data_IF_475257337358
#
_entry.id   IF_475257337358
#
_cell.length_a   1.000
_cell.length_b   1.000
_cell.length_c   1.000
_cell.angle_alpha   90.00
_cell.angle_beta   90.00
_cell.angle_gamma   90.00
#
_symmetry.space_group_name_H-M   'P 1'
#
loop_
_entity.id
_entity.type
_entity.pdbx_description
1 polymer ?
#
# COMPACT_ATOMS: atom_id res chain seq x y z
N UNK A 1 0.17 -14.70 -30.53
CA UNK A 1 0.64 -13.32 -30.10
C UNK A 1 -0.88 -13.19 -29.18
N UNK A 2 -0.74 -13.50 -27.69
CA UNK A 2 -1.49 -13.48 -27.00
C UNK A 2 -2.15 -12.14 -26.25
N UNK A 3 -3.57 -11.56 -27.22
CA UNK A 3 -4.38 -10.52 -26.75
C UNK A 3 -4.34 -10.62 -24.96
N UNK A 4 -4.15 -9.41 -24.24
CA UNK A 4 -5.04 -9.18 -23.39
C UNK A 4 -6.24 -8.19 -23.56
N UNK A 5 -7.34 -8.62 -22.56
CA UNK A 5 -8.24 -7.98 -22.29
C UNK A 5 -7.98 -7.00 -20.97
N UNK A 6 -8.76 -5.71 -21.34
CA UNK A 6 -8.30 -4.60 -20.41
C UNK A 6 -9.12 -5.00 -18.84
N UNK A 7 -10.03 -6.16 -18.92
CA UNK A 7 -10.78 -6.49 -17.33
C UNK A 7 -9.18 -7.81 -17.11
N UNK A 8 -8.14 -7.74 -17.85
CA UNK A 8 -6.77 -8.39 -17.06
C UNK A 8 -6.16 -7.37 -16.22
N UNK A 9 -6.01 -6.22 -16.43
CA UNK A 9 -6.03 -5.08 -15.37
C UNK A 9 -6.66 -4.66 -14.68
N UNK A 10 -5.78 -3.73 -13.52
CA UNK A 10 -6.27 -3.49 -12.29
C UNK A 10 -5.65 -2.16 -12.70
N UNK A 11 -6.68 -1.27 -11.89
CA UNK A 11 -6.56 -0.09 -12.01
C UNK A 11 -5.42 0.90 -11.13
N UNK A 12 -4.38 1.41 -11.58
CA UNK A 12 -3.16 1.74 -11.00
C UNK A 12 -3.76 2.62 -10.34
N UNK A 13 -4.50 3.46 -9.66
CA UNK A 13 -4.75 4.48 -8.69
C UNK A 13 -5.28 3.69 -7.86
N UNK A 14 -6.29 2.80 -7.75
CA UNK A 14 -6.67 1.57 -7.23
C UNK A 14 -5.69 0.93 -6.50
N UNK A 15 -4.47 0.35 -7.12
CA UNK A 15 -3.60 -0.54 -6.37
C UNK A 15 -2.59 0.12 -5.67
N UNK A 16 -2.73 1.52 -6.57
CA UNK A 16 -1.63 2.92 -5.73
C UNK A 16 -2.16 2.67 -4.08
N UNK A 17 -3.20 2.69 -3.85
CA UNK A 17 -4.00 3.34 -2.56
C UNK A 17 -4.23 1.77 -1.63
N UNK A 18 -4.15 0.94 -2.26
CA UNK A 18 -4.22 -1.00 -1.62
C UNK A 18 -2.84 -0.83 -0.97
N UNK A 19 -1.84 -0.28 -1.80
CA UNK A 19 -0.64 -0.42 -1.70
C UNK A 19 -0.45 0.34 -0.14
N UNK A 20 -0.85 1.60 0.00
CA UNK A 20 -0.47 1.98 0.92
C UNK A 20 -1.38 2.25 2.20
N UNK A 21 -2.53 1.34 2.06
CA UNK A 21 -3.39 0.85 2.68
C UNK A 21 -2.43 -0.12 3.46
N UNK A 22 -2.30 -0.90 3.10
CA UNK A 22 -1.08 -2.13 3.67
C UNK A 22 0.00 -1.80 4.33
N UNK A 23 0.57 -0.77 3.83
CA UNK A 23 1.63 0.14 4.54
C UNK A 23 1.35 0.87 5.96
N UNK A 24 -0.48 1.16 5.84
CA UNK A 24 -0.92 1.94 6.87
C UNK A 24 -1.18 1.07 8.19
N UNK A 25 -1.77 -0.15 7.21
CA UNK A 25 -2.23 -1.34 8.23
C UNK A 25 -0.46 -1.94 9.57
N UNK A 26 0.48 -2.00 8.98
CA UNK A 26 1.88 -2.05 9.50
C UNK A 26 2.25 -0.99 10.71
N UNK A 27 1.49 0.19 10.69
CA UNK A 27 1.96 1.36 11.51
C UNK A 27 0.66 1.32 12.49
N UNK A 28 -0.57 0.78 12.29
CA UNK A 28 -1.35 -0.12 12.65
C UNK A 28 -1.26 -1.11 13.62
N UNK A 29 -0.35 -2.03 13.69
CA UNK A 29 -0.43 -3.36 14.06
C UNK A 29 0.49 -2.99 15.88
N UNK A 30 0.21 -3.30 16.97
CA UNK A 30 0.47 -3.51 17.98
C UNK A 30 1.87 -4.31 18.17
N UNK A 31 2.16 -5.53 17.38
CA UNK A 31 2.86 -6.20 16.93
C UNK A 31 4.39 -5.85 16.61
N UNK A 32 3.95 -4.44 15.93
CA UNK A 32 5.17 -3.61 14.89
C UNK A 32 5.98 -3.18 15.99
N UNK A 33 7.32 -2.81 16.46
CA UNK A 33 7.85 -1.89 17.66
C UNK A 33 7.47 -0.44 17.13
N UNK A 34 7.52 0.29 18.23
CA UNK A 34 6.76 1.37 17.73
C UNK A 34 7.52 2.49 17.26
N UNK A 35 8.81 2.48 17.14
CA UNK A 35 9.95 3.05 16.51
C UNK A 35 9.32 2.91 14.86
N UNK A 36 9.53 1.83 14.74
CA UNK A 36 9.05 1.28 13.13
C UNK A 36 7.20 1.57 12.95
N UNK A 37 6.61 1.65 13.75
CA UNK A 37 5.21 1.95 13.23
C UNK A 37 4.92 3.83 12.95
N UNK A 38 5.94 4.65 13.46
CA UNK A 38 6.08 5.68 13.22
C UNK A 38 6.65 6.19 11.99
N UNK A 39 7.56 4.87 11.77
CA UNK A 39 8.64 5.00 10.16
C UNK A 39 7.10 4.80 9.27
N UNK A 40 6.58 3.93 9.35
CA UNK A 40 5.31 3.25 8.39
C UNK A 40 4.49 4.14 7.80
N UNK A 41 4.27 5.29 8.92
CA UNK A 41 3.32 5.79 9.40
C UNK A 41 3.96 7.41 8.31
N UNK A 42 5.13 7.48 8.60
CA UNK A 42 5.66 8.42 7.89
C UNK A 42 5.94 7.93 6.37
N UNK A 43 6.14 6.90 6.04
CA UNK A 43 5.74 6.42 4.28
C UNK A 43 4.89 6.54 4.06
N UNK A 44 3.59 5.80 4.61
CA UNK A 44 2.11 6.53 3.92
C UNK A 44 2.04 8.19 3.55
N UNK A 45 2.39 8.89 4.80
CA UNK A 45 2.09 10.51 4.83
C UNK A 45 2.97 11.01 3.98
N UNK A 46 3.93 10.55 3.33
CA UNK A 46 5.11 10.93 1.90
C UNK A 46 4.56 10.27 0.50
N UNK A 47 3.45 8.88 0.68
CA UNK A 47 3.36 8.67 -0.61
C UNK A 47 1.91 8.83 -1.28
N UNK A 48 1.25 9.15 -0.26
CA UNK A 48 -0.68 10.15 0.11
C UNK A 48 -0.18 12.06 0.11
#
# INVERSE_FOLDING_TARGET
MTSYAPTHFINRESSWLEFNQRVLDEALDSQTPLLERVKFFCIVSSNL
#
